data_IF_952993031046
#
_entry.id   IF_952993031046
#
_cell.length_a   1.000
_cell.length_b   1.000
_cell.length_c   1.000
_cell.angle_alpha   90.00
_cell.angle_beta   90.00
_cell.angle_gamma   90.00
#
_symmetry.space_group_name_H-M   'P 1'
#
loop_
_entity.id
_entity.type
_entity.pdbx_description
1 polymer ?
#
# COMPACT_ATOMS: atom_id res chain seq x y z
N UNK A 1 16.51 45.00 6.38
CA UNK A 1 17.35 43.73 6.31
C UNK A 1 18.58 42.75 5.28
N UNK A 2 17.93 42.96 3.87
CA UNK A 2 18.30 41.73 3.00
C UNK A 2 19.71 42.52 2.73
N UNK A 3 19.38 43.93 2.36
CA UNK A 3 20.73 44.78 2.42
C UNK A 3 22.20 44.49 2.96
N UNK A 4 22.09 44.21 4.25
CA UNK A 4 23.40 43.81 5.04
C UNK A 4 23.40 42.35 4.62
N UNK A 5 22.72 41.26 5.09
CA UNK A 5 22.93 40.04 4.66
C UNK A 5 23.44 39.82 3.20
N UNK A 6 23.22 40.54 2.31
CA UNK A 6 24.31 40.26 0.92
C UNK A 6 25.73 41.10 0.95
N UNK A 7 25.82 42.57 2.15
CA UNK A 7 27.60 42.79 2.40
C UNK A 7 27.57 41.79 2.79
N UNK A 8 27.47 41.00 4.07
CA UNK A 8 28.34 40.12 4.65
C UNK A 8 28.44 38.95 3.70
N UNK A 9 27.76 38.21 2.81
CA UNK A 9 27.64 36.79 2.09
C UNK A 9 27.91 37.15 0.80
N UNK A 10 28.47 38.19 0.16
CA UNK A 10 29.00 38.45 -0.71
C UNK A 10 30.15 39.17 -1.29
N UNK A 11 30.30 40.47 -0.06
CA UNK A 11 30.99 41.67 -0.41
C UNK A 11 30.55 42.24 -1.27
N UNK A 12 28.87 42.63 -2.06
CA UNK A 12 29.07 43.30 -2.40
C UNK A 12 27.48 44.17 -2.29
N UNK A 13 27.49 45.52 -2.59
CA UNK A 13 26.47 46.35 -1.63
C UNK A 13 25.70 46.55 -3.26
N UNK A 14 25.78 46.34 -4.66
CA UNK A 14 25.71 46.96 -6.18
C UNK A 14 24.57 46.31 -6.59
N UNK A 15 23.94 44.92 -5.70
CA UNK A 15 22.88 44.40 -5.84
C UNK A 15 22.19 44.25 -7.51
N UNK A 16 23.03 44.04 -8.28
CA UNK A 16 22.75 43.88 -9.87
C UNK A 16 21.99 42.95 -10.23
N UNK A 17 22.18 41.93 -9.39
CA UNK A 17 21.39 40.57 -9.21
C UNK A 17 21.19 40.43 -8.19
N UNK A 18 20.33 39.60 -7.50
CA UNK A 18 20.20 39.15 -6.13
C UNK A 18 20.16 37.63 -5.84
N UNK A 19 21.36 36.91 -5.98
CA UNK A 19 21.29 35.73 -6.22
C UNK A 19 20.68 34.80 -5.03
N UNK A 20 20.45 34.99 -3.70
CA UNK A 20 19.58 34.97 -2.65
C UNK A 20 18.66 34.75 -2.85
N UNK A 21 18.36 35.51 -3.73
CA UNK A 21 16.56 35.85 -3.89
C UNK A 21 15.87 34.47 -5.08
N UNK A 22 17.38 34.71 -6.05
CA UNK A 22 17.08 33.09 -6.79
C UNK A 22 17.02 32.05 -6.06
N UNK A 23 17.67 31.60 -5.04
CA UNK A 23 18.37 30.29 -4.62
C UNK A 23 16.83 30.20 -3.84
N UNK A 24 16.69 31.38 -2.63
CA UNK A 24 15.40 31.07 -1.99
C UNK A 24 13.87 30.34 -2.70
N UNK A 25 13.73 31.37 -4.32
CA UNK A 25 12.45 31.06 -4.64
C UNK A 25 12.87 29.76 -5.40
N UNK A 26 14.12 29.34 -5.51
CA UNK A 26 14.44 27.75 -6.20
C UNK A 26 14.18 26.86 -5.40
N UNK A 27 14.07 26.68 -3.79
CA UNK A 27 14.06 26.14 -2.69
C UNK A 27 12.79 26.25 -2.45
N UNK A 28 11.99 27.43 -2.36
CA UNK A 28 10.50 27.47 -2.31
C UNK A 28 9.59 26.49 -2.87
N UNK A 29 9.92 26.73 -4.34
CA UNK A 29 9.44 25.77 -5.65
C UNK A 29 9.27 24.59 -5.07
N UNK A 30 10.55 23.64 -4.99
CA UNK A 30 11.29 22.63 -4.52
C UNK A 30 10.21 22.37 -3.42
N UNK A 31 9.75 23.10 -2.40
CA UNK A 31 9.30 22.39 -1.30
C UNK A 31 7.48 22.52 -1.91
N UNK A 32 7.33 23.11 -2.42
CA UNK A 32 6.16 23.37 -3.23
C UNK A 32 5.68 22.01 -4.13
N UNK A 33 6.93 21.39 -4.78
CA UNK A 33 6.49 20.16 -5.54
C UNK A 33 6.60 18.97 -4.69
N UNK A 34 7.37 19.49 -3.53
CA UNK A 34 8.00 17.88 -2.40
C UNK A 34 6.24 18.05 -2.30
N UNK A 35 5.88 19.22 -1.37
CA UNK A 35 4.39 19.08 -0.80
C UNK A 35 3.27 18.77 -1.67
N UNK A 36 3.43 19.12 -3.21
CA UNK A 36 2.33 18.57 -4.39
C UNK A 36 2.43 17.36 -4.31
N UNK A 37 3.59 16.59 -4.34
CA UNK A 37 4.08 15.37 -4.80
C UNK A 37 3.39 14.17 -3.54
N UNK A 38 4.11 14.78 -2.11
CA UNK A 38 3.31 14.08 -0.96
C UNK A 38 1.60 13.87 -0.99
N UNK A 39 1.20 15.12 -1.30
CA UNK A 39 -0.57 15.37 -1.12
C UNK A 39 -1.04 14.42 -2.13
N UNK A 40 -0.28 14.28 -3.22
CA UNK A 40 -1.10 13.37 -4.20
C UNK A 40 -0.52 11.77 -4.30
N UNK A 41 0.48 11.43 -3.21
CA UNK A 41 0.64 9.97 -3.23
C UNK A 41 -0.41 10.11 -1.88
N UNK A 42 -0.54 11.32 -0.97
CA UNK A 42 -1.43 10.60 -0.19
C UNK A 42 -2.97 10.23 -0.61
N UNK A 43 -3.62 11.04 -1.60
CA UNK A 43 -4.80 11.00 -1.70
C UNK A 43 -4.56 9.09 -2.91
N UNK A 44 -3.73 9.37 -3.39
CA UNK A 44 -4.07 7.78 -4.06
C UNK A 44 -3.79 6.38 -3.11
N UNK A 45 -3.20 6.55 -1.81
CA UNK A 45 -3.20 5.81 -0.93
C UNK A 45 -4.78 5.62 -0.24
N UNK A 46 -5.90 6.59 -0.41
CA UNK A 46 -6.75 7.11 -0.20
C UNK A 46 -8.03 5.67 -1.01
N UNK A 47 -7.78 6.54 -2.44
CA UNK A 47 -8.17 5.84 -3.35
C UNK A 47 -8.18 4.57 -3.70
N UNK A 48 -6.90 3.86 -3.14
CA UNK A 48 -6.04 2.74 -3.51
C UNK A 48 -5.78 1.99 -2.08
N UNK A 49 -6.69 2.12 -0.71
CA UNK A 49 -6.51 1.40 0.36
C UNK A 49 -5.85 0.21 -0.15
N UNK A 50 -4.82 -0.50 0.53
CA UNK A 50 -3.78 -1.84 0.11
C UNK A 50 -4.67 -3.14 0.95
N UNK A 51 -5.34 -3.46 0.47
CA UNK A 51 -6.23 -4.54 0.33
C UNK A 51 -6.84 -4.79 2.26
N UNK A 52 -7.45 -4.50 2.53
CA UNK A 52 -8.80 -4.03 3.60
C UNK A 52 -9.33 -5.80 3.44
N UNK A 53 -9.05 -6.41 4.43
CA UNK A 53 -9.62 -7.80 4.68
C UNK A 53 -11.04 -7.25 5.00
N UNK A 54 -11.55 -6.25 5.02
CA UNK A 54 -13.19 -6.29 4.37
C UNK A 54 -13.98 -7.26 4.71
N UNK A 55 -15.03 -7.69 3.67
CA UNK A 55 -15.55 -8.88 3.37
C UNK A 55 -15.25 -9.88 2.66
N UNK A 56 -14.15 -9.93 2.17
CA UNK A 56 -13.79 -10.81 1.17
C UNK A 56 -13.48 -12.34 2.09
N UNK A 57 -14.24 -13.03 1.27
CA UNK A 57 -13.97 -14.42 1.64
C UNK A 57 -13.21 -15.37 1.68
N UNK A 58 -12.08 -14.94 0.85
CA UNK A 58 -10.80 -15.83 0.62
C UNK A 58 -9.35 -14.57 0.24
N UNK A 59 -9.04 -14.85 1.60
CA UNK A 59 -7.78 -14.12 2.19
C UNK A 59 -6.28 -14.89 1.19
N UNK A 60 -5.31 -13.88 0.70
CA UNK A 60 -3.89 -14.51 0.60
C UNK A 60 -2.89 -13.42 1.34
N UNK A 61 -1.88 -14.57 1.73
CA UNK A 61 -1.29 -13.40 2.74
C UNK A 61 0.21 -13.16 1.01
N UNK A 62 0.31 -11.55 1.41
CA UNK A 62 0.76 -11.10 0.25
C UNK A 62 2.47 -11.75 0.72
N UNK A 63 2.89 -11.82 1.67
CA UNK A 63 4.40 -12.18 1.50
C UNK A 63 4.31 -14.07 1.80
N UNK A 64 3.81 -14.57 2.37
CA UNK A 64 4.01 -15.76 2.45
C UNK A 64 3.47 -17.00 1.17
N UNK A 65 2.17 -16.24 0.50
CA UNK A 65 1.36 -17.05 -0.44
C UNK A 65 0.36 -17.51 0.38
N UNK A 66 0.25 -18.12 1.89
CA UNK A 66 -0.62 -18.74 2.55
C UNK A 66 -2.16 -18.22 2.47
N UNK A 67 -2.64 -18.94 2.32
CA UNK A 67 -4.60 -19.20 2.10
C UNK A 67 -5.65 -19.67 3.10
N UNK A 68 -6.30 -18.32 3.41
CA UNK A 68 -6.99 -17.91 4.65
C UNK A 68 -8.25 -17.53 4.17
N UNK A 69 -9.07 -18.59 5.23
CA UNK A 69 -10.76 -18.37 4.33
C UNK A 69 -11.39 -17.77 5.47
N UNK A 70 -12.34 -16.81 5.31
CA UNK A 70 -13.14 -16.26 6.70
C UNK A 70 -14.32 -17.00 6.44
N UNK A 71 -14.55 -17.69 7.95
CA UNK A 71 -15.91 -18.49 8.16
C UNK A 71 -16.95 -18.16 9.42
N UNK A 72 -17.78 -16.63 9.26
CA UNK A 72 -18.01 -16.08 10.92
C UNK A 72 -16.81 -15.30 10.87
N UNK A 73 -16.65 -15.31 11.91
CA UNK A 73 -15.58 -14.09 12.48
C UNK A 73 -14.34 -14.59 12.90
N UNK A 74 -14.04 -16.07 12.78
CA UNK A 74 -12.90 -16.58 12.56
C UNK A 74 -12.11 -16.77 11.56
N UNK A 75 -10.89 -16.68 11.44
CA UNK A 75 -9.62 -16.58 9.76
C UNK A 75 -9.01 -17.93 9.85
N UNK A 76 -9.70 -19.30 9.25
CA UNK A 76 -9.25 -20.12 9.02
C UNK A 76 -8.30 -20.07 7.62
N UNK A 77 -6.82 -20.67 7.89
CA UNK A 77 -6.08 -21.34 7.06
C UNK A 77 -6.30 -22.62 6.39
N UNK A 78 -5.98 -22.31 5.10
CA UNK A 78 -6.51 -23.39 4.19
C UNK A 78 -4.95 -23.92 3.04
N UNK A 79 -5.34 -24.92 3.00
CA UNK A 79 -4.29 -25.76 2.43
C UNK A 79 -4.30 -25.51 0.44
N UNK A 80 -5.50 -25.49 -0.10
CA UNK A 80 -5.79 -25.70 -1.61
C UNK A 80 -7.08 -23.97 -1.87
N UNK A 81 -6.56 -23.39 -3.23
CA UNK A 81 -7.67 -22.63 -3.28
C UNK A 81 -9.19 -23.01 -3.84
N UNK A 82 -8.92 -24.45 -4.38
CA UNK A 82 -9.86 -25.12 -4.51
C UNK A 82 -10.55 -25.51 -3.26
N UNK A 83 -10.06 -25.54 -2.27
CA UNK A 83 -10.49 -25.95 -1.11
C UNK A 83 -11.86 -24.24 -0.30
N UNK A 84 -10.79 -23.30 -0.42
CA UNK A 84 -11.35 -22.07 -0.20
C UNK A 84 -12.82 -21.96 -0.88
N UNK A 85 -12.54 -22.01 -2.33
CA UNK A 85 -13.65 -21.95 -3.15
C UNK A 85 -15.01 -22.69 -2.63
N UNK A 86 -14.93 -23.70 -2.48
CA UNK A 86 -16.00 -25.17 -1.93
C UNK A 86 -16.31 -24.32 -0.21
N UNK A 87 -15.71 -23.86 0.54
CA UNK A 87 -15.90 -23.42 1.53
C UNK A 87 -17.08 -22.47 1.33
N UNK A 88 -16.19 -21.28 0.70
CA UNK A 88 -17.66 -20.30 -0.01
C UNK A 88 -18.38 -21.02 -0.86
N UNK A 89 -18.17 -21.30 -1.01
CA UNK A 89 -19.80 -21.87 -2.57
C UNK A 89 -19.79 -21.41 -3.72
N UNK A 90 -18.79 -20.27 -4.00
CA UNK A 90 -18.51 -20.04 -4.90
C UNK A 90 -17.31 -19.62 -5.27
N UNK A 91 -16.91 -18.89 -6.97
CA UNK A 91 -16.00 -18.96 -7.47
C UNK A 91 -14.94 -17.76 -6.95
N UNK A 92 -14.83 -18.02 -5.91
CA UNK A 92 -14.04 -16.55 -5.73
C UNK A 92 -12.36 -16.90 -5.88
N UNK A 93 -11.57 -15.19 -6.50
CA UNK A 93 -10.29 -15.13 -6.17
C UNK A 93 -9.61 -14.38 -5.20
N UNK A 94 -8.50 -14.79 -4.70
CA UNK A 94 -8.01 -14.80 -3.06
C UNK A 94 -7.95 -12.76 -3.69
N UNK A 95 -7.92 -12.58 -2.08
CA UNK A 95 -7.74 -11.13 -2.19
C UNK A 95 -6.18 -11.08 -1.80
N UNK A 96 -5.38 -10.30 -1.99
CA UNK A 96 -4.17 -10.01 -1.53
C UNK A 96 -3.27 -9.46 -0.33
N UNK A 97 -3.90 -9.67 0.91
CA UNK A 97 -3.43 -8.49 2.07
C UNK A 97 -2.09 -8.59 2.67
N UNK A 98 -1.94 -7.88 3.48
CA UNK A 98 -0.49 -7.66 4.30
C UNK A 98 -0.50 -8.84 5.18
N UNK A 99 0.47 -9.29 6.10
CA UNK A 99 0.45 -10.74 7.18
C UNK A 99 -0.52 -9.78 8.56
N UNK A 100 -0.08 -8.32 8.73
CA UNK A 100 -0.64 -7.55 9.78
C UNK A 100 -2.05 -7.69 10.14
N UNK A 101 -2.62 -7.45 8.91
CA UNK A 101 -3.71 -7.53 8.81
C UNK A 101 -4.50 -8.83 9.23
N UNK A 102 -4.48 -9.62 8.45
CA UNK A 102 -4.39 -11.35 8.84
C UNK A 102 -4.53 -11.34 10.28
N UNK A 103 -3.56 -11.06 10.92
CA UNK A 103 -3.31 -10.82 12.54
C UNK A 103 -4.41 -10.48 13.54
N UNK A 104 -5.22 -9.76 12.64
CA UNK A 104 -5.85 -8.81 12.96
C UNK A 104 -6.86 -9.62 13.97
N UNK A 105 -7.70 -10.88 13.16
CA UNK A 105 -8.11 -11.96 13.21
C UNK A 105 -7.88 -13.03 14.23
N UNK A 106 -9.19 -13.48 14.83
CA UNK A 106 -8.77 -14.31 15.63
C UNK A 106 -8.07 -15.62 14.41
N UNK A 107 -7.72 -16.97 14.92
CA UNK A 107 -7.13 -17.88 13.41
C UNK A 107 -7.89 -18.94 14.42
N UNK A 108 -8.63 -19.58 13.38
CA UNK A 108 -9.47 -20.97 13.19
C UNK A 108 -7.98 -21.95 12.97
N UNK A 109 -8.65 -23.06 12.69
CA UNK A 109 -8.04 -24.55 12.27
C UNK A 109 -7.65 -24.77 11.40
N UNK A 110 -6.58 -25.62 10.75
CA UNK A 110 -6.02 -25.13 9.35
C UNK A 110 -7.56 -26.56 8.85
N UNK A 111 -8.03 -26.32 7.40
CA UNK A 111 -9.12 -26.58 7.29
C UNK A 111 -8.30 -26.97 5.31
N UNK A 112 -9.05 -28.06 4.75
CA UNK A 112 -9.10 -28.19 3.27
C UNK A 112 -9.00 -29.79 2.82
N UNK A 113 -8.89 -29.83 1.62
CA UNK A 113 -8.88 -31.34 1.13
C UNK A 113 -7.19 -31.67 0.64
N UNK A 114 -6.86 -32.18 1.46
CA UNK A 114 -5.42 -32.85 0.90
C UNK A 114 -5.32 -33.54 -0.70
N UNK A 115 -4.49 -32.28 -1.34
CA UNK A 115 -4.45 -33.02 -3.07
C UNK A 115 -5.43 -32.76 -4.00
N UNK A 116 -6.21 -31.75 -3.15
CA UNK A 116 -6.78 -30.82 -4.13
C UNK A 116 -6.26 -30.22 -5.34
N UNK A 117 -7.07 -30.55 -6.54
CA UNK A 117 -6.09 -29.17 -7.56
C UNK A 117 -5.59 -27.91 -6.98
N UNK A 118 -4.86 -27.27 -8.00
CA UNK A 118 -4.89 -25.79 -7.60
C UNK A 118 -5.45 -24.89 -8.89
N UNK A 119 -5.71 -25.60 -10.06
CA UNK A 119 -6.08 -25.25 -11.32
C UNK A 119 -7.38 -25.89 -11.71
N UNK A 120 -8.31 -25.26 -12.07
CA UNK A 120 -9.58 -25.85 -12.20
C UNK A 120 -9.81 -25.37 -13.69
N UNK A 121 -8.96 -25.06 -14.31
CA UNK A 121 -9.10 -24.76 -16.04
C UNK A 121 -9.96 -26.14 -16.78
N UNK A 122 -10.65 -26.12 -17.16
CA UNK A 122 -11.42 -27.17 -17.88
C UNK A 122 -10.47 -26.85 -19.56
N UNK A 123 -9.66 -28.56 -19.34
CA UNK A 123 -9.20 -28.37 -20.73
C UNK A 123 -9.97 -28.40 -21.90
N UNK A 124 -10.19 -27.89 -22.76
CA UNK A 124 -11.04 -28.26 -24.30
C UNK A 124 -10.80 -29.60 -25.12
#
# INVERSE_FOLDING_TARGET
>A
MRRIASGIALHDTRMLVDPLRTQSRAVAMGVVLLVTGLAGCFVFSLIRPNGTVGTNAVLADRSTAALYVRVGDDLHPVLNLTSARLITGHAVDPTMVKSSELDRFPRGNLIGIPGAPERMVQNP
#
